data_IF_565926252043
#
_entry.id   IF_565926252043
#
_cell.length_a   1.000
_cell.length_b   1.000
_cell.length_c   1.000
_cell.angle_alpha   90.00
_cell.angle_beta   90.00
_cell.angle_gamma   90.00
#
_symmetry.space_group_name_H-M   'P 1'
#
loop_
_entity.id
_entity.type
_entity.pdbx_description
1 polymer ?
#
# COMPACT_ATOMS: atom_id res chain seq x y z
N UNK A 1 -67.50 -19.62 9.40
CA UNK A 1 -68.81 -20.54 9.93
C UNK A 1 -68.92 -21.71 8.41
N UNK A 2 -69.01 -23.15 8.61
CA UNK A 2 -69.10 -23.89 8.05
C UNK A 2 -68.14 -24.96 7.59
N UNK A 3 -67.46 -25.78 8.20
CA UNK A 3 -67.85 -26.89 8.29
C UNK A 3 -67.86 -27.66 6.93
N UNK A 4 -67.53 -29.09 7.50
CA UNK A 4 -66.93 -29.98 6.19
C UNK A 4 -67.74 -30.92 5.39
N UNK A 5 -66.73 -31.02 3.99
CA UNK A 5 -67.27 -32.19 3.16
C UNK A 5 -66.73 -33.69 3.62
N UNK A 6 -67.28 -34.58 4.17
CA UNK A 6 -66.93 -36.17 4.38
C UNK A 6 -67.00 -36.98 3.27
N UNK A 7 -66.51 -37.80 2.66
CA UNK A 7 -66.51 -39.29 2.07
C UNK A 7 -66.42 -40.51 2.62
N UNK A 8 -67.60 -40.98 1.57
CA UNK A 8 -67.34 -42.33 2.69
C UNK A 8 -66.22 -43.14 2.64
N UNK A 9 -66.06 -43.89 3.58
CA UNK A 9 -66.14 -45.73 4.06
C UNK A 9 -65.94 -46.89 3.18
N UNK A 10 -64.93 -47.30 3.04
CA UNK A 10 -65.36 -48.71 2.02
C UNK A 10 -64.61 -49.52 2.60
N UNK A 11 -65.66 -50.46 4.37
CA UNK A 11 -64.77 -51.39 5.02
C UNK A 11 -64.47 -52.99 3.76
N UNK A 12 -63.62 -53.21 3.74
CA UNK A 12 -63.20 -54.79 3.17
C UNK A 12 -62.40 -55.89 4.77
N UNK A 13 -63.49 -56.47 5.10
CA UNK A 13 -62.81 -57.75 6.03
C UNK A 13 -61.83 -58.39 5.18
N UNK A 14 -60.78 -59.26 5.17
CA UNK A 14 -59.92 -59.58 5.06
C UNK A 14 -58.69 -60.43 6.11
N UNK A 15 -59.16 -60.89 6.88
CA UNK A 15 -58.48 -62.05 7.97
C UNK A 15 -57.23 -63.04 6.77
N UNK A 16 -56.14 -62.48 7.29
CA UNK A 16 -55.07 -63.48 7.19
C UNK A 16 -53.89 -62.93 8.15
N UNK A 17 -54.56 -64.41 9.07
CA UNK A 17 -53.44 -64.69 10.39
C UNK A 17 -52.29 -65.68 9.46
N UNK A 18 -50.83 -64.93 9.87
CA UNK A 18 -49.53 -65.63 9.21
C UNK A 18 -48.76 -65.97 10.80
N UNK A 19 -48.05 -66.58 10.68
CA UNK A 19 -47.59 -67.29 12.21
C UNK A 19 -46.42 -66.09 12.81
N UNK A 20 -46.75 -66.37 14.09
CA UNK A 20 -45.67 -65.88 14.76
C UNK A 20 -44.05 -66.63 14.49
N UNK A 21 -43.43 -66.13 13.97
CA UNK A 21 -42.08 -66.88 13.48
C UNK A 21 -40.88 -66.31 14.31
N UNK A 22 -40.83 -67.15 16.06
CA UNK A 22 -39.56 -67.09 16.59
C UNK A 22 -38.65 -66.33 16.88
N UNK A 23 -38.34 -64.98 17.61
CA UNK A 23 -36.92 -65.04 17.67
C UNK A 23 -35.86 -65.54 17.73
N UNK A 24 -35.08 -65.33 16.99
CA UNK A 24 -33.40 -65.94 16.52
C UNK A 24 -32.73 -64.41 16.80
N UNK A 25 -32.33 -64.31 17.96
CA UNK A 25 -31.13 -63.39 18.47
C UNK A 25 -30.04 -64.11 17.80
N UNK A 26 -29.58 -64.03 16.73
CA UNK A 26 -28.10 -63.93 16.12
C UNK A 26 -27.40 -62.50 16.06
N UNK A 27 -26.42 -62.35 16.72
CA UNK A 27 -25.32 -61.42 16.43
C UNK A 27 -25.18 -60.02 16.37
N UNK A 28 -25.66 -59.32 17.42
CA UNK A 28 -24.98 -57.49 16.83
C UNK A 28 -23.65 -57.95 16.33
N UNK A 29 -23.50 -57.61 15.51
CA UNK A 29 -22.73 -57.34 14.33
C UNK A 29 -21.99 -56.20 14.97
N UNK A 30 -20.70 -55.37 15.23
CA UNK A 30 -20.47 -53.96 15.84
C UNK A 30 -20.44 -53.38 14.29
N UNK A 31 -21.43 -52.84 13.84
CA UNK A 31 -20.86 -51.93 12.73
C UNK A 31 -20.03 -50.94 13.84
N UNK A 32 -18.40 -51.03 12.81
CA UNK A 32 -17.50 -50.17 13.21
C UNK A 32 -17.84 -49.13 12.38
N UNK A 33 -18.20 -48.30 13.00
CA UNK A 33 -18.84 -46.79 12.79
C UNK A 33 -17.04 -46.19 12.45
N UNK A 34 -16.58 -46.52 11.57
CA UNK A 34 -15.64 -45.91 11.06
C UNK A 34 -15.22 -44.37 10.91
N UNK A 35 -15.44 -43.54 12.53
CA UNK A 35 -15.14 -41.85 12.18
C UNK A 35 -14.61 -41.62 11.53
N UNK A 36 -15.26 -41.13 10.05
CA UNK A 36 -14.76 -40.55 9.15
C UNK A 36 -13.48 -39.12 9.63
N UNK A 37 -12.66 -39.66 10.18
CA UNK A 37 -11.58 -38.69 10.37
C UNK A 37 -10.82 -38.42 9.53
N UNK A 38 -11.86 -38.29 8.05
CA UNK A 38 -11.03 -38.62 6.90
C UNK A 38 -11.45 -36.55 6.40
N UNK A 39 -11.94 -36.02 7.19
CA UNK A 39 -12.33 -34.36 6.62
C UNK A 39 -11.65 -33.40 7.06
N UNK A 40 -10.88 -33.42 7.85
CA UNK A 40 -9.66 -32.33 9.14
C UNK A 40 -8.20 -32.42 8.07
N UNK A 41 -7.80 -33.45 7.89
CA UNK A 41 -6.26 -32.89 7.69
C UNK A 41 -5.97 -32.14 6.67
N UNK A 42 -6.95 -31.79 5.51
CA UNK A 42 -6.84 -30.31 4.43
C UNK A 42 -6.71 -28.81 4.88
N UNK A 43 -7.83 -29.09 5.83
CA UNK A 43 -8.25 -27.66 6.56
C UNK A 43 -7.27 -27.04 7.49
N UNK A 44 -6.26 -27.86 8.14
CA UNK A 44 -5.41 -27.47 8.79
C UNK A 44 -4.05 -27.18 8.38
N UNK A 45 -3.53 -27.96 7.42
CA UNK A 45 -2.35 -27.57 6.43
C UNK A 45 -2.63 -25.98 5.73
N UNK A 46 -3.74 -26.17 5.17
CA UNK A 46 -4.31 -24.68 4.50
C UNK A 46 -3.74 -23.65 5.19
N UNK A 47 -4.98 -23.43 6.74
CA UNK A 47 -4.96 -22.98 7.65
C UNK A 47 -3.27 -22.35 8.31
N UNK A 48 -2.22 -23.43 8.49
CA UNK A 48 -0.77 -23.18 8.44
C UNK A 48 -0.14 -22.30 7.56
N UNK A 49 -0.86 -22.77 6.38
CA UNK A 49 0.07 -21.78 5.25
C UNK A 49 -0.37 -20.38 5.32
N UNK A 50 -1.93 -20.17 5.23
CA UNK A 50 -1.89 -18.99 5.53
C UNK A 50 -1.88 -18.33 6.68
N UNK A 51 -1.44 -18.76 7.63
CA UNK A 51 -0.84 -18.18 8.84
C UNK A 51 0.72 -17.98 8.68
N UNK A 52 1.33 -18.24 8.19
CA UNK A 52 2.91 -18.28 7.29
C UNK A 52 2.60 -17.13 6.56
N UNK A 53 2.27 -17.29 5.51
CA UNK A 53 1.94 -16.72 4.27
C UNK A 53 1.72 -15.14 4.07
N UNK A 54 0.16 -14.88 5.16
CA UNK A 54 -0.30 -13.63 5.38
C UNK A 54 0.36 -12.85 5.85
N UNK A 55 1.07 -13.19 7.21
CA UNK A 55 2.40 -12.13 7.77
C UNK A 55 3.39 -11.91 6.50
N UNK A 56 3.58 -12.12 5.76
CA UNK A 56 4.94 -11.96 5.02
C UNK A 56 4.80 -11.04 3.81
N UNK A 57 3.53 -11.45 3.23
CA UNK A 57 2.69 -10.81 2.19
C UNK A 57 2.22 -9.15 2.90
N UNK A 58 1.83 -8.94 4.22
CA UNK A 58 1.74 -7.59 5.00
C UNK A 58 2.39 -7.20 5.35
N UNK A 59 3.87 -7.41 5.76
CA UNK A 59 4.93 -7.27 5.88
C UNK A 59 5.55 -6.33 4.71
N UNK A 60 5.88 -7.28 3.44
CA UNK A 60 5.98 -6.41 2.16
C UNK A 60 5.19 -5.87 1.77
N UNK A 61 4.24 -5.58 1.60
CA UNK A 61 3.17 -4.67 1.20
C UNK A 61 3.15 -3.44 1.56
N UNK A 62 3.01 -3.75 3.15
CA UNK A 62 3.62 -2.08 4.48
C UNK A 62 4.48 -1.74 3.79
N UNK A 63 5.88 -2.30 3.51
CA UNK A 63 7.12 -1.84 3.48
C UNK A 63 7.34 -1.19 2.00
N UNK A 64 6.68 -1.82 1.27
CA UNK A 64 6.20 -1.20 -0.28
C UNK A 64 5.58 -0.01 -0.31
N UNK A 65 4.65 0.33 0.30
CA UNK A 65 3.87 1.84 0.43
C UNK A 65 4.80 2.35 1.16
N UNK A 66 5.92 2.43 2.00
CA UNK A 66 6.70 3.15 3.02
C UNK A 66 7.67 3.45 1.56
N UNK A 67 7.97 2.82 0.86
CA UNK A 67 9.05 2.52 -0.18
C UNK A 67 8.55 3.62 -0.93
N UNK A 68 7.32 3.08 -1.75
CA UNK A 68 7.03 4.12 -2.59
C UNK A 68 6.64 5.47 -2.63
N UNK A 69 6.56 5.66 -0.96
CA UNK A 69 6.56 7.37 -0.52
C UNK A 69 8.01 7.67 -0.59
N UNK A 70 9.30 7.43 -0.15
CA UNK A 70 9.92 7.31 -0.26
C UNK A 70 10.50 8.24 -1.58
N UNK A 71 10.45 7.19 -2.76
CA UNK A 71 10.61 7.74 -4.17
C UNK A 71 9.87 8.99 -4.58
N UNK A 72 8.66 8.69 -4.48
CA UNK A 72 7.53 9.89 -4.71
C UNK A 72 8.18 11.39 -4.32
N UNK A 73 8.90 11.23 -2.56
CA UNK A 73 9.33 12.48 -2.29
C UNK A 73 10.81 12.92 -2.96
N UNK A 74 11.72 11.98 -3.09
CA UNK A 74 12.85 11.70 -3.86
C UNK A 74 12.83 12.23 -5.55
N UNK A 75 11.59 11.68 -6.00
CA UNK A 75 11.50 12.33 -7.50
C UNK A 75 10.97 13.71 -7.27
N UNK A 76 10.30 14.07 -6.42
CA UNK A 76 9.71 15.45 -6.52
C UNK A 76 10.66 16.59 -5.97
N UNK A 77 11.87 16.05 -5.19
CA UNK A 77 12.98 17.06 -4.89
C UNK A 77 13.99 16.82 -5.65
N UNK A 78 13.89 16.20 -6.88
CA UNK A 78 14.94 16.10 -7.83
C UNK A 78 14.27 16.90 -9.26
N UNK A 79 12.92 17.09 -9.28
CA UNK A 79 12.28 18.21 -10.10
C UNK A 79 12.44 19.31 -9.81
N UNK A 80 11.96 19.68 -8.22
CA UNK A 80 12.12 20.62 -7.91
C UNK A 80 13.43 21.44 -8.49
N UNK A 81 14.40 20.94 -7.60
CA UNK A 81 15.65 21.26 -7.79
C UNK A 81 15.98 21.34 -9.62
N UNK A 82 15.61 20.99 -10.93
CA UNK A 82 16.13 21.13 -11.52
C UNK A 82 14.81 21.88 -12.16
N UNK A 83 13.86 22.21 -11.70
CA UNK A 83 13.06 23.49 -12.24
C UNK A 83 13.53 24.60 -11.89
N UNK A 84 14.20 24.84 -10.45
CA UNK A 84 14.18 25.87 -9.40
C UNK A 84 16.08 26.36 -10.53
N UNK A 85 16.83 25.87 -10.69
CA UNK A 85 17.82 25.62 -11.45
C UNK A 85 17.66 25.74 -12.70
N UNK A 86 16.89 25.67 -13.87
CA UNK A 86 16.31 26.11 -14.82
C UNK A 86 15.94 27.39 -15.05
N UNK A 87 15.07 28.00 -13.47
CA UNK A 87 14.83 29.33 -13.46
C UNK A 87 15.61 30.57 -12.85
N UNK A 88 16.51 30.00 -12.67
CA UNK A 88 17.93 30.73 -12.43
C UNK A 88 18.61 30.97 -13.33
N UNK A 89 18.73 30.06 -14.23
CA UNK A 89 19.74 30.10 -15.41
C UNK A 89 19.49 31.36 -16.68
N UNK A 90 18.02 31.10 -16.88
CA UNK A 90 17.24 31.82 -17.69
C UNK A 90 17.74 33.35 -17.85
N UNK A 91 17.65 34.30 -18.61
CA UNK A 91 17.82 35.72 -18.89
C UNK A 91 17.11 36.42 -17.79
N UNK A 92 18.18 37.29 -16.76
CA UNK A 92 17.25 37.95 -15.63
C UNK A 92 16.80 36.78 -14.22
N UNK A 93 17.73 35.45 -14.53
CA UNK A 93 17.54 34.78 -13.66
C UNK A 93 18.34 35.51 -12.29
N UNK A 94 17.51 35.24 -11.14
CA UNK A 94 18.07 35.65 -10.07
C UNK A 94 17.88 34.30 -9.17
N UNK A 95 18.55 34.65 -7.36
CA UNK A 95 18.42 33.28 -6.51
C UNK A 95 17.04 33.47 -6.05
N UNK A 96 16.56 34.85 -5.80
CA UNK A 96 15.19 34.64 -5.52
C UNK A 96 14.06 34.23 -6.38
N UNK A 97 14.27 34.59 -7.39
CA UNK A 97 13.86 33.71 -9.12
C UNK A 97 13.78 32.20 -8.56
N UNK A 98 14.68 31.36 -8.82
CA UNK A 98 15.57 30.09 -8.74
C UNK A 98 14.46 29.75 -7.25
N UNK A 99 14.66 30.15 -6.43
CA UNK A 99 14.15 29.23 -4.73
C UNK A 99 12.30 29.53 -4.75
N UNK A 100 11.99 30.57 -5.46
CA UNK A 100 10.52 31.14 -5.53
C UNK A 100 10.03 30.15 -6.36
N UNK A 101 10.85 29.54 -7.17
CA UNK A 101 10.45 28.08 -8.49
C UNK A 101 10.60 26.67 -7.54
N UNK A 102 11.45 26.53 -6.67
CA UNK A 102 11.39 25.56 -6.29
C UNK A 102 10.44 26.06 -4.61
N UNK A 103 9.88 26.85 -4.18
CA UNK A 103 8.77 26.66 -3.12
C UNK A 103 7.85 26.45 -3.59
N UNK A 104 7.82 26.54 -5.22
CA UNK A 104 6.25 26.64 -5.73
C UNK A 104 5.66 24.89 -5.66
N UNK A 105 7.28 24.20 -6.50
CA UNK A 105 6.86 23.22 -7.02
C UNK A 105 6.54 22.21 -5.92
N UNK A 106 7.13 22.38 -4.26
CA UNK A 106 7.38 21.75 -2.99
C UNK A 106 5.70 21.96 -2.68
N UNK A 107 5.52 23.10 -2.94
CA UNK A 107 4.06 23.30 -2.47
C UNK A 107 2.44 22.76 -2.97
N UNK A 108 3.17 22.85 -4.45
CA UNK A 108 1.63 22.50 -5.12
C UNK A 108 1.70 20.59 -5.03
N UNK A 109 2.89 19.98 -4.38
CA UNK A 109 3.25 18.31 -4.76
C UNK A 109 2.91 18.60 -2.97
N UNK A 110 2.55 19.26 -2.03
CA UNK A 110 2.01 19.33 -0.69
C UNK A 110 3.21 18.83 0.30
N UNK A 111 4.88 19.07 -0.06
CA UNK A 111 6.01 19.03 0.55
C UNK A 111 6.02 19.72 1.74
N UNK A 112 6.02 19.64 2.73
CA UNK A 112 6.84 20.40 4.08
C UNK A 112 8.04 20.46 4.23
N UNK A 113 8.77 21.82 4.16
CA UNK A 113 10.29 22.25 4.55
C UNK A 113 10.17 23.50 4.87
N UNK A 114 11.89 23.44 5.45
CA UNK A 114 11.83 24.38 6.83
C UNK A 114 13.07 25.66 5.57
N UNK A 115 12.99 26.40 6.58
CA UNK A 115 13.86 27.42 5.39
C UNK A 115 15.04 27.68 5.18
N UNK A 116 15.64 26.64 5.66
CA UNK A 116 16.90 26.32 5.16
C UNK A 116 16.86 24.80 4.24
N UNK A 117 16.06 24.89 3.55
CA UNK A 117 15.46 23.77 2.58
C UNK A 117 16.09 23.86 1.08
N UNK A 118 16.86 24.83 1.20
CA UNK A 118 17.35 25.48 -0.63
C UNK A 118 18.62 25.66 -0.01
N UNK A 119 19.41 25.28 -0.38
CA UNK A 119 20.95 26.20 -0.39
C UNK A 119 21.57 26.44 -2.10
N UNK A 120 23.24 27.22 -1.98
CA UNK A 120 23.75 26.82 -3.05
C UNK A 120 24.94 26.43 -2.75
N UNK A 121 26.11 25.58 -4.07
CA UNK A 121 26.96 25.11 -3.63
C UNK A 121 27.85 25.76 -4.41
N UNK A 122 29.49 26.63 -3.77
CA UNK A 122 29.89 27.58 -5.28
C UNK A 122 28.98 29.20 -5.42
N UNK A 123 29.27 29.22 -6.48
CA UNK A 123 28.64 30.68 -6.91
C UNK A 123 27.09 30.65 -7.12
N UNK A 124 26.39 31.99 -6.77
CA UNK A 124 25.21 31.73 -7.17
C UNK A 124 24.59 32.61 -8.22
N UNK A 125 23.09 32.77 -8.29
CA UNK A 125 22.59 33.03 -9.69
C UNK A 125 22.90 34.33 -9.99
N UNK A 126 23.13 35.22 -8.89
CA UNK A 126 23.38 36.46 -8.63
C UNK A 126 24.95 37.30 -8.62
N UNK A 127 25.35 36.23 -8.45
CA UNK A 127 27.44 36.50 -8.30
C UNK A 127 27.63 35.57 -9.76
N UNK A 128 27.09 34.62 -9.75
CA UNK A 128 27.89 33.84 -10.83
C UNK A 128 28.53 34.67 -12.49
N UNK A 129 29.28 34.68 -12.92
CA UNK A 129 29.72 34.89 -14.57
C UNK A 129 29.30 33.81 -15.56
N UNK A 130 29.01 34.13 -16.63
CA UNK A 130 28.79 34.02 -17.66
C UNK A 130 29.52 32.51 -17.54
N UNK A 131 28.91 31.84 -18.20
CA UNK A 131 29.58 30.14 -18.22
C UNK A 131 29.85 29.58 -16.77
N UNK A 132 29.92 30.09 -16.15
CA UNK A 132 30.13 29.81 -14.16
C UNK A 132 29.08 28.66 -14.11
N UNK A 133 29.44 27.46 -13.68
CA UNK A 133 28.78 26.68 -12.51
C UNK A 133 27.89 26.99 -11.73
N UNK A 134 27.09 27.06 -11.37
CA UNK A 134 25.79 27.04 -9.98
C UNK A 134 25.14 25.92 -9.89
N UNK A 135 25.90 25.27 -8.66
CA UNK A 135 24.49 23.79 -8.19
C UNK A 135 23.57 24.73 -6.93
N UNK A 136 22.56 24.43 -7.13
CA UNK A 136 21.15 24.38 -6.83
C UNK A 136 20.88 22.67 -5.77
N UNK A 137 20.71 23.10 -4.58
CA UNK A 137 20.44 22.13 -3.38
C UNK A 137 19.01 22.32 -2.53
N UNK A 138 18.79 21.27 -3.18
CA UNK A 138 17.21 21.19 -2.22
C UNK A 138 17.38 19.74 -1.53
N UNK A 139 16.78 20.17 -0.07
CA UNK A 139 17.13 19.30 1.13
C UNK A 139 15.63 19.35 2.01
N UNK A 140 14.82 18.28 2.00
CA UNK A 140 13.92 17.99 2.90
C UNK A 140 13.60 16.85 3.18
N UNK A 141 13.19 16.74 4.72
CA UNK A 141 12.78 15.73 5.42
C UNK A 141 11.69 14.90 5.04
N UNK A 142 12.07 13.33 5.24
CA UNK A 142 11.26 12.37 5.18
C UNK A 142 10.37 12.42 6.25
N UNK A 143 10.69 13.21 7.64
CA UNK A 143 9.81 13.36 8.80
C UNK A 143 8.55 14.17 8.00
N UNK A 144 7.13 13.89 8.72
CA UNK A 144 6.00 14.95 8.51
C UNK A 144 5.67 14.73 6.43
N UNK A 145 6.55 14.23 5.70
CA UNK A 145 6.11 14.20 4.50
C UNK A 145 5.80 12.78 4.19
N UNK A 146 6.05 11.78 4.33
CA UNK A 146 6.06 10.47 3.83
C UNK A 146 4.74 9.95 4.82
N UNK A 147 3.77 9.00 4.18
CA UNK A 147 2.71 8.22 4.64
C UNK A 147 3.54 7.06 4.68
N UNK A 148 4.54 6.73 5.87
CA UNK A 148 4.61 5.56 6.21
C UNK A 148 4.28 5.18 7.61
N UNK A 149 3.30 4.38 6.95
CA UNK A 149 2.87 2.83 8.84
C UNK A 149 4.23 3.05 9.25
N UNK A 150 5.23 1.92 8.67
CA UNK A 150 5.79 1.48 10.07
C UNK A 150 6.86 2.48 10.49
N UNK A 151 7.31 3.37 9.87
CA UNK A 151 7.99 4.61 10.35
C UNK A 151 9.55 4.32 10.18
N UNK A 152 9.83 3.84 9.40
CA UNK A 152 11.56 2.67 9.10
C UNK A 152 12.29 4.35 8.39
N UNK A 153 11.59 5.62 8.02
CA UNK A 153 12.29 6.42 7.43
C UNK A 153 12.11 7.79 8.08
N UNK A 154 11.74 8.07 9.22
CA UNK A 154 11.62 9.34 9.85
C UNK A 154 12.53 10.36 9.80
N UNK A 155 14.14 9.97 10.56
CA UNK A 155 15.41 10.74 10.19
C UNK A 155 15.73 10.95 9.11
N UNK A 156 15.52 10.28 7.74
CA UNK A 156 15.92 10.46 6.52
C UNK A 156 15.74 11.76 5.77
N UNK A 157 16.94 12.42 5.41
CA UNK A 157 16.77 13.81 4.58
C UNK A 157 17.29 13.26 2.83
N UNK A 158 16.26 13.27 2.03
CA UNK A 158 16.18 13.14 1.25
C UNK A 158 16.97 14.85 0.54
N UNK A 159 17.91 14.67 0.09
CA UNK A 159 18.80 16.28 -0.75
C UNK A 159 18.82 15.93 -2.38
N UNK A 160 18.93 16.51 -3.43
CA UNK A 160 19.08 16.49 -4.82
C UNK A 160 19.70 18.12 -4.86
N UNK A 161 20.85 17.73 -6.03
CA UNK A 161 21.51 18.74 -6.27
C UNK A 161 21.75 18.66 -8.04
N UNK A 162 21.30 19.87 -8.75
CA UNK A 162 21.49 20.16 -9.80
C UNK A 162 22.62 21.45 -10.17
N UNK A 163 23.17 21.04 -11.51
CA UNK A 163 24.35 21.78 -11.51
C UNK A 163 23.91 22.41 -12.82
N UNK A 164 23.91 23.62 -13.59
CA UNK A 164 23.45 24.74 -14.59
C UNK A 164 24.40 25.37 -14.48
N UNK A 165 25.02 25.97 -16.40
CA UNK A 165 25.73 26.87 -15.94
C UNK A 165 24.83 28.21 -16.53
N UNK A 166 25.13 29.25 -15.97
CA UNK A 166 25.25 30.49 -16.21
C UNK A 166 24.97 31.10 -17.57
N UNK A 167 23.79 30.89 -18.11
CA UNK A 167 23.80 31.32 -19.86
C UNK A 167 24.16 32.54 -19.75
N UNK A 168 23.45 33.80 -19.57
CA UNK A 168 23.57 34.99 -19.66
C UNK A 168 24.42 35.94 -18.51
N UNK A 169 24.50 36.89 -19.35
CA UNK A 169 25.35 38.08 -17.88
C UNK A 169 23.81 38.54 -16.78
N UNK A 170 24.64 38.61 -15.91
CA UNK A 170 23.74 39.46 -14.94
C UNK A 170 23.47 40.64 -15.40
N UNK A 171 21.74 41.05 -15.43
CA UNK A 171 21.30 42.35 -15.79
C UNK A 171 21.54 43.58 -14.49
N UNK A 172 22.08 44.24 -14.28
CA UNK A 172 22.08 45.48 -13.58
C UNK A 172 20.81 45.86 -12.95
#
# INVERSE_FOLDING_TARGET
>A
MNAPTRIPTAQRDGANRRPRFRRVSRGAHPTRRGGNFLGIKRVATATAEVAICLPVLMTLTLATIDLCSVFFLKETVSIAAYEGARRGVNRGGTNAAAIARVQQVLNERGIQFGSGAISFEGATYDSAETLEHVTLVVTVPAAGNLAAPAGLYGDLQLTARVTMRKEFENQE
#
